data_IF_138038289112
#
_entry.id   IF_138038289112
#
_cell.length_a   1.000
_cell.length_b   1.000
_cell.length_c   1.000
_cell.angle_alpha   90.00
_cell.angle_beta   90.00
_cell.angle_gamma   90.00
#
_symmetry.space_group_name_H-M   'P 1'
#
loop_
_entity.id
_entity.type
_entity.pdbx_description
1 polymer ?
#
# COMPACT_ATOMS: atom_id res chain seq x y z
N UNK A 1 25.05 35.50 -10.94
CA UNK A 1 24.29 35.07 -12.24
C UNK A 1 24.75 33.69 -12.58
N UNK A 2 24.61 32.82 -11.53
CA UNK A 2 24.52 30.91 -11.63
C UNK A 2 23.13 30.70 -11.98
N UNK A 3 23.12 30.34 -13.21
CA UNK A 3 21.65 29.41 -13.78
C UNK A 3 22.16 28.01 -13.14
N UNK A 4 21.04 28.02 -12.01
CA UNK A 4 21.03 26.35 -11.20
C UNK A 4 20.03 25.70 -12.28
N UNK A 5 20.67 24.80 -13.27
CA UNK A 5 20.49 23.47 -14.39
C UNK A 5 19.46 22.86 -13.43
N UNK A 6 18.18 22.41 -13.45
CA UNK A 6 17.04 22.03 -12.46
C UNK A 6 17.62 20.28 -13.41
N UNK A 7 17.82 19.14 -13.09
CA UNK A 7 17.64 17.92 -13.71
C UNK A 7 16.89 17.64 -14.12
N UNK A 8 16.33 17.69 -14.95
CA UNK A 8 15.16 16.75 -15.71
C UNK A 8 15.46 15.75 -15.48
N UNK A 9 13.91 15.09 -14.74
CA UNK A 9 14.00 13.62 -14.35
C UNK A 9 13.27 12.81 -15.94
N UNK A 10 14.61 12.50 -16.76
CA UNK A 10 14.42 12.32 -18.16
C UNK A 10 13.71 10.71 -17.98
N UNK A 11 12.76 10.15 -17.19
CA UNK A 11 12.44 8.97 -17.37
C UNK A 11 10.70 8.28 -17.16
N UNK A 12 10.10 9.41 -17.85
CA UNK A 12 8.66 9.33 -17.91
C UNK A 12 8.80 8.49 -19.98
N UNK A 13 8.60 6.83 -19.69
CA UNK A 13 8.12 6.57 -21.26
C UNK A 13 6.63 7.17 -21.80
N UNK A 14 7.15 7.07 -23.48
CA UNK A 14 5.98 7.62 -23.73
C UNK A 14 4.66 6.50 -23.48
N UNK A 15 3.88 6.81 -23.31
CA UNK A 15 2.52 5.78 -22.46
C UNK A 15 2.54 5.54 -24.00
N UNK A 16 2.33 4.38 -24.44
CA UNK A 16 1.54 4.03 -26.00
C UNK A 16 0.06 3.79 -25.16
N UNK A 17 -0.92 4.15 -25.83
CA UNK A 17 -2.60 4.43 -25.32
C UNK A 17 -2.84 2.56 -25.29
N UNK A 18 -1.94 1.44 -25.67
CA UNK A 18 -1.89 0.04 -25.35
C UNK A 18 -2.15 0.08 -24.02
N UNK A 19 -1.12 0.73 -23.48
CA UNK A 19 -0.80 0.30 -21.82
C UNK A 19 -1.73 0.57 -20.90
N UNK A 20 -2.18 1.64 -21.28
CA UNK A 20 -3.62 2.36 -20.37
C UNK A 20 -4.44 0.89 -19.78
N UNK A 21 -4.78 0.22 -20.74
CA UNK A 21 -5.93 -0.78 -20.53
C UNK A 21 -5.48 -1.94 -20.11
N UNK A 22 -3.88 -2.35 -20.01
CA UNK A 22 -4.01 -3.27 -18.91
C UNK A 22 -3.19 -2.73 -17.74
N UNK A 23 -3.19 -1.30 -16.95
CA UNK A 23 -2.67 -1.30 -15.82
C UNK A 23 -3.90 -0.94 -15.13
N UNK A 24 -3.08 -0.96 -13.82
CA UNK A 24 -4.58 -1.08 -11.89
C UNK A 24 -4.44 0.06 -12.01
N UNK A 25 -3.00 0.65 -12.05
CA UNK A 25 -2.86 2.00 -11.77
C UNK A 25 -1.90 3.16 -12.86
N UNK A 26 -2.65 4.15 -13.25
CA UNK A 26 -1.48 4.88 -14.11
C UNK A 26 -1.61 6.50 -13.76
N UNK A 27 -0.19 6.38 -12.95
CA UNK A 27 -0.01 8.72 -13.14
C UNK A 27 0.95 8.93 -13.93
N UNK A 28 0.26 10.25 -14.43
CA UNK A 28 1.29 10.83 -15.62
C UNK A 28 1.68 12.13 -14.98
N UNK A 29 2.33 12.65 -14.83
CA UNK A 29 2.97 13.85 -14.85
C UNK A 29 2.10 14.78 -13.29
N UNK A 30 2.23 14.32 -12.62
CA UNK A 30 1.73 14.43 -11.18
C UNK A 30 2.71 15.59 -10.85
N UNK A 31 1.51 16.48 -10.38
CA UNK A 31 1.93 17.56 -9.64
C UNK A 31 1.36 17.86 -8.53
N UNK A 32 1.75 17.66 -7.66
CA UNK A 32 0.94 18.09 -5.95
C UNK A 32 2.11 18.98 -4.76
N UNK A 33 1.26 20.13 -3.59
CA UNK A 33 1.96 20.53 -3.13
C UNK A 33 0.63 20.75 -1.86
N UNK A 34 0.78 20.73 -0.60
CA UNK A 34 -0.03 20.90 0.54
C UNK A 34 -0.23 22.50 0.47
N UNK A 35 -0.85 23.23 0.32
CA UNK A 35 -1.75 24.73 0.17
C UNK A 35 -0.31 25.33 -0.49
N UNK A 36 0.22 26.40 -0.13
CA UNK A 36 1.16 27.31 -0.78
C UNK A 36 2.44 26.51 -0.38
N UNK A 37 2.55 25.70 -0.01
CA UNK A 37 3.85 24.97 0.51
C UNK A 37 4.81 24.88 -1.06
N UNK A 38 6.32 23.77 -0.51
CA UNK A 38 6.98 23.40 -1.39
C UNK A 38 6.31 22.16 -2.61
N UNK A 39 6.20 22.04 -3.53
CA UNK A 39 6.12 21.13 -4.28
C UNK A 39 6.37 19.82 -4.01
N UNK A 40 5.36 18.66 -3.46
CA UNK A 40 5.91 17.51 -2.90
C UNK A 40 5.87 16.40 -3.94
N UNK A 41 5.22 16.66 -5.00
CA UNK A 41 5.45 15.88 -6.27
C UNK A 41 5.79 16.81 -7.45
N UNK A 42 6.74 16.55 -8.37
CA UNK A 42 6.97 17.20 -9.62
C UNK A 42 7.50 16.37 -10.37
N UNK A 43 5.97 16.08 -11.96
CA UNK A 43 6.34 15.44 -12.77
C UNK A 43 5.98 13.60 -12.65
N UNK A 44 5.71 13.34 -11.35
CA UNK A 44 5.68 11.70 -11.28
C UNK A 44 5.42 11.28 -12.04
N UNK A 45 5.35 9.99 -12.45
CA UNK A 45 5.18 8.82 -13.32
C UNK A 45 5.08 7.46 -12.79
N UNK A 46 3.82 6.94 -12.35
CA UNK A 46 3.95 5.55 -12.09
C UNK A 46 2.85 4.52 -12.56
N UNK A 47 3.28 3.48 -13.29
CA UNK A 47 2.05 2.64 -13.79
C UNK A 47 2.23 1.47 -13.29
N UNK A 48 1.01 0.70 -12.53
CA UNK A 48 1.20 -0.56 -11.95
C UNK A 48 0.37 -1.50 -12.65
N UNK A 49 0.70 -2.76 -12.84
CA UNK A 49 -0.05 -3.52 -14.03
C UNK A 49 -0.76 -4.08 -12.92
N UNK A 50 -1.74 -5.27 -13.31
CA UNK A 50 -2.59 -6.19 -12.64
C UNK A 50 -2.15 -6.90 -12.39
N UNK A 51 -2.37 -7.47 -10.75
CA UNK A 51 -1.57 -8.58 -10.55
C UNK A 51 -0.16 -8.39 -10.04
N UNK A 52 0.30 -7.34 -10.27
CA UNK A 52 1.57 -6.89 -9.34
C UNK A 52 1.64 -6.61 -8.10
N UNK A 53 2.25 -6.66 -7.27
CA UNK A 53 2.38 -6.54 -5.64
C UNK A 53 3.90 -5.47 -5.79
N UNK A 54 3.40 -4.03 -5.64
CA UNK A 54 4.61 -3.06 -5.79
C UNK A 54 4.41 -2.58 -4.40
N UNK A 55 5.70 -2.45 -3.99
CA UNK A 55 5.99 -1.45 -2.37
C UNK A 55 6.56 -0.01 -3.20
N UNK A 56 6.21 0.73 -2.05
CA UNK A 56 6.67 2.14 -2.11
C UNK A 56 7.38 2.48 -1.16
N UNK A 57 8.77 2.63 -1.17
CA UNK A 57 9.85 2.78 -0.41
C UNK A 57 10.03 4.15 -0.20
N UNK A 58 10.93 4.67 0.66
CA UNK A 58 11.59 6.14 0.39
C UNK A 58 11.78 6.80 2.23
N UNK A 59 12.65 7.97 2.48
CA UNK A 59 12.26 8.49 3.77
C UNK A 59 11.06 8.73 3.97
N UNK A 60 11.29 9.13 5.56
CA UNK A 60 9.89 10.05 6.22
C UNK A 60 9.94 11.23 5.55
N UNK A 61 8.87 11.52 5.07
CA UNK A 61 8.10 13.19 4.62
C UNK A 61 8.42 12.82 3.07
N UNK A 62 8.70 12.21 2.29
CA UNK A 62 8.75 12.09 0.90
C UNK A 62 7.44 11.71 0.41
N UNK A 63 6.11 11.70 1.07
CA UNK A 63 5.04 11.21 0.23
C UNK A 63 4.27 10.28 -0.11
N UNK A 64 4.91 9.39 0.74
CA UNK A 64 4.53 7.98 0.24
C UNK A 64 2.49 7.52 0.44
N UNK A 65 2.40 8.12 2.11
CA UNK A 65 0.81 8.08 2.16
C UNK A 65 0.29 9.28 1.57
N UNK A 66 0.73 10.44 1.08
CA UNK A 66 0.07 11.55 0.40
C UNK A 66 0.07 10.57 -1.41
N UNK A 67 0.73 9.80 -1.80
CA UNK A 67 0.48 9.20 -2.71
C UNK A 67 -0.92 8.31 -2.74
N UNK A 68 -0.62 7.53 -1.91
CA UNK A 68 -1.74 6.50 -1.84
C UNK A 68 -3.02 7.04 -1.34
N UNK A 69 -3.01 8.25 -0.99
CA UNK A 69 -4.46 9.10 -0.65
C UNK A 69 -5.04 9.86 -1.87
N UNK A 70 -3.69 9.92 -2.98
CA UNK A 70 -4.05 10.76 -4.26
C UNK A 70 -4.56 9.28 -5.11
N UNK A 71 -4.39 8.36 -4.92
CA UNK A 71 -4.49 6.78 -5.88
C UNK A 71 -6.00 6.86 -5.41
N UNK A 72 -5.98 6.55 -4.01
CA UNK A 72 -7.55 6.86 -3.73
C UNK A 72 -8.58 8.21 -3.71
N UNK A 73 -7.97 8.68 -4.19
CA UNK A 73 -9.26 9.99 -4.80
C UNK A 73 -9.53 10.81 -3.19
N UNK A 74 -9.02 10.26 -2.15
CA UNK A 74 -8.99 11.05 -0.77
C UNK A 74 -8.27 12.66 -0.95
N UNK A 75 -7.54 13.03 -2.33
CA UNK A 75 -6.60 14.62 -2.49
C UNK A 75 -7.00 14.05 -3.79
N UNK A 76 -6.63 15.58 -4.61
CA UNK A 76 -7.11 16.02 -6.00
C UNK A 76 -5.55 16.54 -6.34
N UNK A 77 -4.77 15.87 -7.11
CA UNK A 77 -3.77 16.56 -8.01
C UNK A 77 -3.80 17.87 -8.10
N UNK A 78 -2.73 18.98 -8.44
CA UNK A 78 -2.76 20.05 -8.77
C UNK A 78 -2.76 20.15 -9.99
N UNK A 79 -2.01 19.10 -10.85
CA UNK A 79 -2.02 18.91 -11.99
C UNK A 79 -1.31 17.25 -12.54
N UNK A 80 -1.83 17.13 -13.55
CA UNK A 80 -1.21 15.73 -14.24
C UNK A 80 -2.63 14.93 -13.99
N UNK A 81 -2.19 13.28 -14.42
CA UNK A 81 -3.61 12.26 -14.36
C UNK A 81 -3.54 11.48 -13.40
N UNK A 82 -4.45 10.50 -12.78
CA UNK A 82 -4.10 9.60 -11.95
C UNK A 82 -5.67 8.94 -12.51
N UNK A 83 -5.03 7.76 -13.31
CA UNK A 83 -6.24 6.53 -13.42
C UNK A 83 -6.03 5.67 -12.52
N UNK A 84 -7.25 5.10 -11.97
CA UNK A 84 -7.09 3.52 -11.04
C UNK A 84 -8.70 3.10 -11.68
N UNK A 85 -7.87 1.26 -12.25
CA UNK A 85 -8.71 0.45 -13.07
C UNK A 85 -9.48 -0.09 -12.63
N UNK A 86 -9.18 -0.18 -10.46
CA UNK A 86 -9.46 -1.06 -9.77
C UNK A 86 -11.41 -1.26 -9.71
N UNK A 87 -12.05 -2.03 -9.74
CA UNK A 87 -13.26 -2.16 -9.51
C UNK A 87 -13.76 -2.08 -8.06
N UNK A 88 -13.04 -2.59 -6.97
CA UNK A 88 -12.92 -2.69 -5.61
C UNK A 88 -11.62 -2.04 -5.14
N UNK A 89 -11.56 -1.41 -4.15
CA UNK A 89 -10.37 -1.47 -3.67
C UNK A 89 -10.20 -1.56 -1.90
N UNK A 90 -9.45 -2.43 -1.79
CA UNK A 90 -9.11 -2.72 0.03
C UNK A 90 -8.13 -1.54 0.66
N UNK A 91 -8.46 -1.28 1.46
CA UNK A 91 -7.68 -0.28 1.92
C UNK A 91 -7.39 -0.06 3.45
N UNK A 92 -5.84 -0.79 3.63
CA UNK A 92 -5.48 -0.71 5.42
C UNK A 92 -4.51 0.90 5.68
N UNK A 93 -5.45 1.87 6.50
CA UNK A 93 -4.29 2.90 6.83
C UNK A 93 -3.61 2.64 7.96
N UNK A 94 -2.08 3.30 7.73
CA UNK A 94 -1.90 3.62 8.61
C UNK A 94 -1.73 3.71 9.89
N UNK A 95 -2.77 4.81 10.58
CA UNK A 95 -3.04 5.18 11.65
C UNK A 95 -4.81 4.29 11.91
N UNK A 96 -4.56 3.83 12.98
CA UNK A 96 -5.73 2.82 13.30
C UNK A 96 -6.64 3.36 14.23
N UNK A 97 -7.99 4.75 13.89
CA UNK A 97 -8.84 4.92 14.92
C UNK A 97 -8.34 4.12 16.38
N UNK A 98 -8.19 4.85 17.00
CA UNK A 98 -7.97 4.24 18.97
C UNK A 98 -9.59 4.04 18.82
N UNK A 99 -9.76 2.40 18.91
CA UNK A 99 -10.80 2.01 19.30
C UNK A 99 -11.03 2.23 21.47
N UNK A 100 -10.26 2.42 21.86
CA UNK A 100 -10.51 2.51 22.79
C UNK A 100 -11.78 2.98 23.21
N UNK A 101 -12.64 2.45 24.10
CA UNK A 101 -13.53 2.94 24.55
C UNK A 101 -14.89 2.18 24.15
N UNK A 102 -14.73 2.83 22.95
CA UNK A 102 -16.08 1.79 22.03
C UNK A 102 -16.32 0.19 22.11
N UNK A 103 -17.73 -0.22 22.73
CA UNK A 103 -17.57 -1.50 22.80
C UNK A 103 -18.14 -2.54 21.49
N UNK A 104 -17.19 -1.87 19.85
CA UNK A 104 -17.41 -2.99 19.12
C UNK A 104 -16.83 -4.69 19.43
N UNK A 105 -17.41 -5.19 18.79
CA UNK A 105 -16.87 -6.44 18.50
C UNK A 105 -15.99 -6.69 17.22
N UNK A 106 -15.65 -7.64 17.34
CA UNK A 106 -14.68 -8.10 15.72
C UNK A 106 -15.99 -8.27 14.83
N UNK A 107 -16.83 -8.76 15.50
CA UNK A 107 -18.05 -9.38 14.03
C UNK A 107 -19.06 -7.73 13.61
N UNK A 108 -19.02 -6.89 14.30
CA UNK A 108 -19.71 -5.77 14.25
C UNK A 108 -19.00 -5.04 13.53
N UNK A 109 -17.79 -4.91 13.79
CA UNK A 109 -16.97 -4.12 12.90
C UNK A 109 -16.72 -4.41 11.56
N UNK A 110 -16.87 -5.57 11.17
CA UNK A 110 -16.80 -6.51 9.82
C UNK A 110 -18.48 -6.58 9.03
N UNK A 111 -19.56 -6.40 9.71
CA UNK A 111 -21.07 -6.58 9.17
C UNK A 111 -21.03 -5.33 9.36
N UNK A 112 -20.79 -3.81 9.68
CA UNK A 112 -20.63 -2.92 9.21
C UNK A 112 -20.37 -2.31 8.22
N UNK A 113 -18.68 -2.91 8.00
CA UNK A 113 -18.26 -2.66 6.70
C UNK A 113 -18.73 -3.30 5.42
N UNK A 114 -18.86 -5.13 5.70
CA UNK A 114 -19.90 -5.19 4.57
C UNK A 114 -21.08 -4.77 4.08
N UNK A 115 -22.20 -4.37 5.63
CA UNK A 115 -23.25 -3.89 4.94
C UNK A 115 -22.93 -2.36 3.89
N UNK A 116 -21.75 -1.58 3.89
CA UNK A 116 -21.37 -0.17 3.49
C UNK A 116 -20.83 -0.59 1.65
N UNK A 117 -20.56 -1.79 2.06
CA UNK A 117 -19.77 -2.25 0.55
C UNK A 117 -21.14 -3.01 -0.23
N UNK A 118 -22.19 -3.29 0.47
CA UNK A 118 -23.29 -4.29 -0.46
C UNK A 118 -23.21 -5.23 -0.83
N UNK A 119 -22.33 -6.00 0.33
CA UNK A 119 -22.07 -7.19 0.17
C UNK A 119 -23.31 -8.29 0.82
N UNK A 120 -24.33 -8.65 0.34
CA UNK A 120 -25.12 -9.49 0.81
C UNK A 120 -24.73 -10.93 1.76
N UNK A 121 -23.67 -11.55 1.12
CA UNK A 121 -23.33 -12.72 1.92
C UNK A 121 -22.63 -12.41 3.23
N UNK A 122 -23.24 -12.96 4.20
CA UNK A 122 -22.90 -12.52 5.79
C UNK A 122 -21.11 -13.96 5.98
N UNK A 123 -21.70 -15.24 5.09
CA UNK A 123 -20.13 -15.88 5.32
C UNK A 123 -19.25 -15.15 5.12
N UNK A 124 -18.84 -13.85 4.34
CA UNK A 124 -18.12 -13.44 4.05
C UNK A 124 -16.63 -13.35 5.12
N UNK A 125 -17.66 -12.99 6.32
CA UNK A 125 -17.16 -12.39 7.03
C UNK A 125 -16.07 -13.39 8.33
N UNK A 126 -16.87 -15.04 8.19
CA UNK A 126 -16.45 -16.02 8.71
C UNK A 126 -14.84 -16.45 8.03
N UNK A 127 -14.91 -16.19 6.67
CA UNK A 127 -14.36 -16.37 5.65
C UNK A 127 -13.16 -15.83 5.94
N UNK A 128 -13.06 -14.66 5.73
CA UNK A 128 -11.96 -13.55 6.39
C UNK A 128 -11.04 -13.60 7.03
N UNK A 129 -12.15 -14.00 8.40
CA UNK A 129 -11.23 -14.10 9.33
C UNK A 129 -10.57 -15.40 9.37
N UNK A 130 -11.03 -16.53 9.11
CA UNK A 130 -10.38 -17.96 9.10
C UNK A 130 -9.30 -17.45 8.15
N UNK A 131 -9.37 -16.90 7.20
CA UNK A 131 -8.12 -16.57 6.55
C UNK A 131 -6.71 -16.15 7.16
N UNK A 132 -7.22 -15.20 7.59
CA UNK A 132 -6.19 -14.37 8.56
C UNK A 132 -6.15 -15.00 9.86
N UNK A 133 -6.87 -16.32 10.47
CA UNK A 133 -6.64 -16.91 11.46
C UNK A 133 -7.22 -16.19 12.58
N UNK A 134 -8.32 -15.20 12.35
CA UNK A 134 -8.65 -14.85 13.68
C UNK A 134 -10.24 -15.12 13.88
N UNK A 135 -10.60 -16.38 13.37
CA UNK A 135 -12.03 -16.66 13.66
C UNK A 135 -12.40 -16.54 15.33
N UNK A 136 -11.59 -17.05 15.72
CA UNK A 136 -12.21 -17.37 17.23
C UNK A 136 -12.03 -15.88 18.17
N UNK A 137 -11.66 -14.91 17.63
CA UNK A 137 -11.83 -13.69 18.08
C UNK A 137 -13.22 -12.64 17.61
N UNK A 138 -13.72 -13.86 16.94
CA UNK A 138 -15.35 -12.70 16.30
C UNK A 138 -15.76 -12.06 16.87
N UNK A 139 -15.98 -12.33 18.38
CA UNK A 139 -16.78 -11.84 19.14
C UNK A 139 -16.37 -11.33 20.67
N UNK A 140 -14.86 -11.16 20.54
CA UNK A 140 -14.02 -10.54 20.73
C UNK A 140 -14.17 -8.86 20.60
N UNK A 141 -14.21 -7.83 21.73
CA UNK A 141 -13.65 -6.20 21.36
C UNK A 141 -12.79 -6.08 20.84
N UNK A 142 -12.44 -5.12 20.02
CA UNK A 142 -11.44 -4.68 18.95
C UNK A 142 -10.55 -4.21 19.84
N UNK A 143 -11.22 -3.55 20.87
CA UNK A 143 -10.32 -2.58 21.97
C UNK A 143 -9.50 -3.72 22.63
N UNK A 144 -9.66 -5.14 22.96
CA UNK A 144 -8.78 -6.09 23.67
C UNK A 144 -7.80 -6.84 22.27
N UNK A 145 -7.87 -6.78 21.48
CA UNK A 145 -6.98 -7.47 20.12
C UNK A 145 -5.58 -6.95 20.22
N UNK A 146 -4.53 -7.99 20.77
CA UNK A 146 -3.11 -7.62 20.21
C UNK A 146 -2.99 -6.66 19.00
N UNK A 147 -1.67 -5.92 19.07
CA UNK A 147 -1.43 -4.96 17.90
C UNK A 147 -1.27 -5.72 16.66
N UNK A 148 -1.29 -7.15 16.34
CA UNK A 148 -1.08 -8.44 15.44
C UNK A 148 -2.67 -8.77 15.23
N UNK A 149 -3.29 -8.76 15.85
CA UNK A 149 -4.21 -9.53 15.74
C UNK A 149 -5.64 -8.01 15.14
N UNK A 150 -5.62 -6.83 15.55
CA UNK A 150 -5.62 -5.73 15.39
C UNK A 150 -5.96 -5.29 13.99
N UNK A 151 -4.31 -6.14 13.62
CA UNK A 151 -3.79 -5.64 12.16
C UNK A 151 -4.48 -6.53 10.99
N UNK A 152 -4.74 -7.63 11.31
CA UNK A 152 -5.02 -8.95 11.22
C UNK A 152 -6.75 -8.70 10.86
N UNK A 153 -7.79 -8.19 11.78
CA UNK A 153 -8.62 -7.51 11.92
C UNK A 153 -8.99 -6.57 10.60
N UNK A 154 -8.06 -5.39 10.26
CA UNK A 154 -7.90 -4.95 9.42
C UNK A 154 -7.95 -5.09 7.88
N UNK A 155 -7.15 -6.15 7.48
CA UNK A 155 -6.86 -6.96 6.35
C UNK A 155 -7.92 -7.73 6.41
N UNK A 156 -8.60 -8.42 6.95
CA UNK A 156 -9.94 -9.17 6.96
C UNK A 156 -10.95 -7.86 6.11
N UNK A 157 -11.03 -6.69 6.55
CA UNK A 157 -12.16 -5.81 6.65
C UNK A 157 -11.72 -5.51 5.41
N UNK A 158 -10.82 -5.34 5.07
CA UNK A 158 -10.17 -5.13 3.39
C UNK A 158 -10.55 -5.44 2.09
N UNK A 159 -10.35 -6.92 2.67
CA UNK A 159 -10.55 -7.61 1.47
C UNK A 159 -12.28 -8.09 1.50
N UNK A 160 -13.33 -7.73 2.57
CA UNK A 160 -14.17 -7.95 1.86
C UNK A 160 -14.99 -7.47 0.90
N UNK A 161 -15.56 -8.35 0.01
CA UNK A 161 -16.39 -7.72 -0.86
C UNK A 161 -15.32 -7.86 -2.12
N UNK A 162 -13.79 -8.91 -2.62
CA UNK A 162 -13.43 -9.24 -3.05
C UNK A 162 -12.56 -8.30 -3.64
N UNK A 163 -11.81 -7.22 -3.48
CA UNK A 163 -11.28 -6.39 -3.99
C UNK A 163 -10.08 -6.66 -5.02
N UNK A 164 -10.09 -6.12 -6.36
CA UNK A 164 -8.60 -6.03 -6.93
C UNK A 164 -7.24 -5.14 -6.62
N UNK A 165 -7.64 -4.39 -6.11
CA UNK A 165 -6.74 -3.79 -5.60
C UNK A 165 -6.44 -3.62 -4.02
N UNK A 166 -5.70 -3.87 -3.63
CA UNK A 166 -5.45 -3.89 -2.09
C UNK A 166 -4.07 -2.69 -1.57
N UNK A 167 -4.26 -1.80 -0.98
CA UNK A 167 -3.85 -0.59 -0.82
C UNK A 167 -3.42 -0.88 0.98
N UNK A 168 -2.10 -1.07 1.43
CA UNK A 168 -1.48 -1.20 2.81
C UNK A 168 -0.51 0.18 2.80
N UNK A 169 -0.89 0.98 3.92
CA UNK A 169 0.08 2.26 4.38
C UNK A 169 0.74 1.71 6.02
N UNK A 170 1.89 1.31 5.92
CA UNK A 170 2.89 0.17 6.48
C UNK A 170 2.09 -0.54 7.63
N UNK A 171 1.70 -1.94 6.89
CA UNK A 171 0.83 -2.79 6.97
C UNK A 171 1.97 -3.37 8.67
N UNK A 172 3.12 -3.46 8.97
CA UNK A 172 3.83 -3.81 9.66
C UNK A 172 4.25 -3.13 10.92
N UNK A 173 3.79 -1.94 10.94
CA UNK A 173 4.53 -0.99 11.64
C UNK A 173 3.82 -1.15 13.69
N UNK A 174 4.05 -1.68 14.00
CA UNK A 174 3.77 -1.55 15.85
C UNK A 174 3.00 -3.42 16.01
N UNK A 175 3.66 -4.60 15.15
CA UNK A 175 3.20 -5.73 15.24
C UNK A 175 4.91 -6.39 15.41
N UNK A 176 4.32 -7.25 16.22
CA UNK A 176 5.45 -8.56 16.33
C UNK A 176 5.95 -9.57 15.28
N UNK A 177 7.24 -9.40 14.70
CA UNK A 177 7.46 -10.11 13.75
C UNK A 177 6.87 -11.68 13.22
N UNK A 178 6.16 -12.50 14.09
CA UNK A 178 5.34 -13.76 13.67
C UNK A 178 3.65 -13.21 12.85
N UNK A 179 3.29 -11.97 13.52
CA UNK A 179 2.23 -11.28 13.23
C UNK A 179 2.66 -10.75 11.31
N UNK A 180 3.73 -10.07 11.43
CA UNK A 180 4.68 -9.80 10.08
C UNK A 180 4.44 -10.90 9.62
N UNK A 181 4.99 -11.87 9.25
CA UNK A 181 5.26 -12.91 8.55
C UNK A 181 4.16 -13.64 8.09
N UNK A 182 3.02 -13.82 8.94
CA UNK A 182 1.89 -14.61 8.61
C UNK A 182 0.94 -13.31 7.47
N UNK A 183 0.62 -12.22 8.12
CA UNK A 183 0.32 -10.96 6.87
C UNK A 183 0.62 -10.99 5.57
N UNK A 184 2.20 -11.14 5.36
CA UNK A 184 3.08 -10.71 4.11
C UNK A 184 2.79 -12.28 3.56
N UNK A 185 2.90 -13.59 4.22
CA UNK A 185 2.95 -14.70 3.78
C UNK A 185 1.43 -14.85 2.92
N UNK A 186 0.35 -14.14 3.52
CA UNK A 186 -1.30 -14.49 3.15
C UNK A 186 -1.14 -13.17 2.08
N UNK A 187 -0.95 -12.02 2.25
CA UNK A 187 -1.00 -11.30 1.06
C UNK A 187 -0.29 -11.26 0.18
N UNK A 188 0.55 -12.19 0.06
CA UNK A 188 1.56 -12.71 -1.44
C UNK A 188 1.01 -13.97 -1.98
N UNK A 189 0.61 -14.81 -0.93
CA UNK A 189 -0.63 -15.76 -1.56
C UNK A 189 -2.08 -15.33 -2.23
N UNK A 190 -2.53 -14.15 -1.77
CA UNK A 190 -3.60 -13.53 -2.63
C UNK A 190 -3.27 -12.80 -3.88
N UNK A 191 -2.32 -12.49 -3.50
CA UNK A 191 -1.28 -11.78 -5.05
C UNK A 191 -1.07 -12.94 -6.20
N UNK A 192 -0.35 -13.77 -5.68
CA UNK A 192 0.26 -14.99 -6.61
C UNK A 192 -1.00 -16.07 -6.89
N UNK A 193 -1.93 -16.02 -5.96
CA UNK A 193 -2.77 -17.04 -6.67
C UNK A 193 -4.35 -16.94 -7.11
N UNK A 194 -4.45 -15.50 -6.77
CA UNK A 194 -6.12 -14.73 -7.04
C UNK A 194 -5.40 -13.70 -8.02
N UNK A 195 -4.86 -13.38 -7.86
CA UNK A 195 -3.92 -12.36 -9.05
C UNK A 195 -4.22 -10.76 -8.54
N UNK A 196 -4.45 -10.35 -6.89
CA UNK A 196 -4.81 -9.59 -6.46
C UNK A 196 -3.65 -8.30 -6.98
N UNK A 197 -4.12 -7.16 -7.34
CA UNK A 197 -3.18 -6.13 -7.06
C UNK A 197 -2.50 -5.88 -6.14
N UNK A 198 -1.60 -5.42 -5.53
CA UNK A 198 -0.94 -4.76 -4.39
C UNK A 198 -0.21 -4.31 -4.18
N UNK A 199 -0.66 -2.52 -3.32
CA UNK A 199 0.21 -1.49 -3.11
C UNK A 199 0.45 -1.52 -1.58
N UNK A 200 2.10 -1.37 -1.39
CA UNK A 200 2.16 -1.44 -0.06
C UNK A 200 2.76 -0.84 0.43
N UNK A 201 3.31 0.96 1.24
CA UNK A 201 3.51 1.36 1.97
C UNK A 201 4.96 1.02 2.62
N UNK A 202 6.02 0.95 2.61
CA UNK A 202 6.89 0.22 3.23
C UNK A 202 7.99 0.68 3.64
N UNK A 203 8.29 0.83 5.65
CA UNK A 203 9.82 1.08 6.16
C UNK A 203 10.23 -0.17 6.42
N UNK A 204 9.86 -1.21 5.82
CA UNK A 204 11.29 -2.63 6.23
C UNK A 204 11.25 -2.93 5.04
N UNK A 205 12.84 -2.53 4.54
CA UNK A 205 13.52 -2.76 2.98
C UNK A 205 13.26 -4.04 2.93
N UNK A 206 13.37 -5.00 3.87
CA UNK A 206 13.93 -6.73 3.79
C UNK A 206 12.12 -6.92 3.41
N UNK A 207 11.32 -6.66 3.67
CA UNK A 207 9.89 -6.93 3.69
C UNK A 207 9.24 -6.85 2.17
N UNK A 208 10.14 -5.05 1.99
CA UNK A 208 10.09 -5.10 0.53
C UNK A 208 10.34 -5.41 -0.89
N UNK A 209 11.72 -6.06 -0.59
CA UNK A 209 12.66 -6.95 -0.90
C UNK A 209 11.76 -8.58 -1.08
N UNK A 210 11.65 -8.73 0.15
CA UNK A 210 10.70 -10.37 -0.22
C UNK A 210 9.33 -10.37 -0.67
N UNK A 211 8.60 -9.43 -0.67
CA UNK A 211 6.77 -9.60 -1.37
C UNK A 211 7.22 -9.66 -2.48
N UNK A 212 7.53 -7.67 -2.86
CA UNK A 212 6.84 -7.13 -3.94
C UNK A 212 7.55 -8.04 -5.28
N UNK A 213 6.65 -7.51 -6.37
CA UNK A 213 7.35 -7.94 -8.19
C UNK A 213 8.12 -6.89 -8.38
N UNK A 214 8.00 -5.40 -7.44
CA UNK A 214 8.48 -4.43 -7.85
C UNK A 214 8.67 -3.16 -6.92
N UNK A 215 9.19 -2.62 -6.68
CA UNK A 215 9.59 -1.20 -5.98
C UNK A 215 10.03 -0.07 -6.35
N UNK A 216 8.86 0.72 -5.76
CA UNK A 216 8.63 2.43 -6.12
C UNK A 216 9.61 3.00 -5.16
N UNK A 217 10.80 3.44 -5.11
CA UNK A 217 11.25 4.72 -4.79
C UNK A 217 11.09 5.41 -4.90
N UNK A 218 10.62 6.57 -3.80
CA UNK A 218 10.04 7.67 -3.65
C UNK A 218 10.92 8.20 -2.94
N UNK A 219 11.49 9.69 -3.76
CA UNK A 219 12.62 10.70 -3.50
C UNK A 219 13.10 11.99 -4.21
N UNK A 220 12.42 13.06 -3.08
CA UNK A 220 12.90 14.38 -3.69
C UNK A 220 11.98 14.59 -4.87
N UNK A 221 10.23 14.23 -4.21
CA UNK A 221 9.33 14.32 -5.47
C UNK A 221 9.21 14.03 -6.72
N UNK A 222 9.99 12.81 -6.65
CA UNK A 222 10.41 12.01 -8.13
C UNK A 222 10.39 10.60 -7.39
N UNK A 223 10.08 9.53 -8.34
CA UNK A 223 9.60 8.02 -8.55
C UNK A 223 10.96 7.12 -9.06
N UNK A 224 11.42 6.24 -8.88
CA UNK A 224 11.90 5.50 -9.35
C UNK A 224 11.59 3.99 -9.45
N UNK A 225 10.98 3.35 -10.37
CA UNK A 225 10.72 1.78 -10.48
C UNK A 225 11.51 0.92 -10.95
N UNK A 226 12.05 -0.09 -9.72
CA UNK A 226 12.72 -0.79 -10.24
C UNK A 226 12.29 -2.64 -9.36
N UNK A 227 13.03 -3.51 -9.89
CA UNK A 227 13.07 -4.90 -9.11
C UNK A 227 13.47 -4.76 -8.04
N UNK A 228 13.07 -6.23 -7.35
CA UNK A 228 13.34 -5.86 -5.98
C UNK A 228 14.77 -6.73 -5.94
N UNK A 229 15.54 -6.92 -6.24
CA UNK A 229 17.04 -7.63 -6.83
C UNK A 229 17.66 -6.41 -7.21
N UNK A 230 17.45 -4.80 -8.22
CA UNK A 230 18.54 -4.36 -8.83
C UNK A 230 18.15 -3.19 -7.40
N UNK A 231 17.57 -2.84 -6.70
CA UNK A 231 16.66 -2.30 -5.51
C UNK A 231 17.88 -2.71 -4.16
N UNK A 232 17.67 -4.06 -4.30
CA UNK A 232 18.73 -4.75 -3.07
C UNK A 232 20.27 -4.59 -3.36
N UNK A 233 20.77 -4.52 -4.58
CA UNK A 233 21.95 -4.19 -4.93
C UNK A 233 22.20 -2.64 -4.94
N UNK A 234 21.38 -2.05 -5.28
CA UNK A 234 22.31 -0.49 -5.34
C UNK A 234 21.99 0.18 -3.44
N UNK A 235 20.93 -0.07 -2.96
CA UNK A 235 20.27 0.40 -1.89
C UNK A 235 20.72 -0.17 -0.51
N UNK A 236 20.61 -1.49 -0.40
CA UNK A 236 20.96 -2.22 0.91
C UNK A 236 22.69 -3.05 0.95
N UNK A 237 23.57 -3.17 0.00
CA UNK A 237 24.67 -2.63 -0.06
C UNK A 237 25.35 -1.79 0.92
N UNK A 238 24.53 -0.25 0.70
CA UNK A 238 25.52 0.43 1.34
C UNK A 238 24.80 0.40 3.02
N UNK A 239 24.08 -0.39 3.14
CA UNK A 239 23.87 -0.38 4.85
C UNK A 239 24.19 -1.41 5.40
N UNK A 240 25.16 -2.46 4.95
CA UNK A 240 26.07 -3.20 5.87
C UNK A 240 27.44 -2.40 6.13
N UNK A 241 27.77 -2.19 7.36
CA UNK A 241 29.25 -1.65 7.54
C UNK A 241 30.35 -2.72 7.42
N UNK A 242 31.41 -2.44 6.70
CA UNK A 242 32.15 -3.56 6.54
C UNK A 242 32.39 -4.39 7.50
N UNK A 243 32.04 -4.93 7.88
CA UNK A 243 32.47 -6.49 8.93
C UNK A 243 34.09 -6.10 9.69
N UNK A 244 34.52 -5.58 10.07
CA UNK A 244 36.14 -4.93 10.65
C UNK A 244 35.97 -6.60 11.56
N UNK A 245 37.29 -7.77 10.85
CA UNK A 245 37.65 -8.68 11.22
C UNK A 245 38.30 -8.75 12.46
#
# INVERSE_FOLDING_TARGET
MEESQSAACSSCPPVHEHTAQCSMVCIQNLFFRYGNGKALFENLCLTIKKGAYISIVGENGTGKSTLVKLILSLLLPDAGTIRCGAHMVGYVPQKKAAVSGFPITVYEALNSYRIVRKCYDKSIIDRSLADVRLLEHKHARVGTLSGGQLQKMYIARALIGDPDLLILDEPSTGIDIQSQQEIYAYIKKLNTENGLTVISVEHNLDAAVLNSTDIFHLADGCGHLCTPQKYAAEFLHFRRPPFSG
#
